data_IF_925954978276
#
_entry.id   IF_925954978276
#
_cell.length_a   1.000
_cell.length_b   1.000
_cell.length_c   1.000
_cell.angle_alpha   90.00
_cell.angle_beta   90.00
_cell.angle_gamma   90.00
#
_symmetry.space_group_name_H-M   'P 1'
#
loop_
_entity.id
_entity.type
_entity.pdbx_description
1 polymer ?
#
# COMPACT_ATOMS: atom_id res chain seq x y z
N UNK A 1 18.99 -19.46 1.71
CA UNK A 1 17.76 -18.36 2.41
C UNK A 1 16.67 -18.06 1.35
N UNK A 2 17.20 -17.30 -0.14
CA UNK A 2 16.28 -16.69 -0.94
C UNK A 2 15.38 -17.74 -1.97
N UNK A 3 15.91 -19.05 -2.22
CA UNK A 3 14.89 -20.17 -2.65
C UNK A 3 13.60 -20.10 -1.60
N UNK A 4 13.91 -20.13 -0.49
CA UNK A 4 12.55 -20.16 0.55
C UNK A 4 11.79 -19.10 0.94
N UNK A 5 12.69 -18.07 1.01
CA UNK A 5 11.98 -16.88 0.88
C UNK A 5 11.02 -16.23 -0.81
N UNK A 6 11.40 -16.41 -1.59
CA UNK A 6 10.97 -16.72 -3.08
C UNK A 6 9.65 -17.44 -3.09
N UNK A 7 9.72 -19.03 -2.30
CA UNK A 7 8.90 -19.72 -2.57
C UNK A 7 7.41 -19.16 -1.66
N UNK A 8 7.92 -18.59 -0.36
CA UNK A 8 7.00 -17.77 0.37
C UNK A 8 6.44 -16.91 0.06
N UNK A 9 7.09 -15.87 -0.72
CA UNK A 9 6.72 -14.82 -1.05
C UNK A 9 5.52 -15.28 -2.63
N UNK A 10 5.61 -15.94 -3.40
CA UNK A 10 5.13 -16.95 -4.51
C UNK A 10 3.24 -17.29 -3.56
N UNK A 11 3.64 -17.74 -2.86
CA UNK A 11 2.55 -18.35 -1.72
C UNK A 11 1.87 -17.17 -0.88
N UNK A 12 2.11 -16.19 -0.45
CA UNK A 12 1.84 -15.16 0.61
C UNK A 12 0.96 -13.93 -0.46
N UNK A 13 1.60 -13.63 -1.68
CA UNK A 13 1.46 -12.69 -2.73
C UNK A 13 -0.01 -12.80 -3.56
N UNK A 14 -0.19 -14.00 -3.81
CA UNK A 14 -1.86 -13.84 -4.11
C UNK A 14 -2.84 -14.32 -2.98
N UNK A 15 -2.62 -14.42 -1.77
CA UNK A 15 -3.39 -14.38 -0.83
C UNK A 15 -4.13 -13.24 -0.50
N UNK A 16 -3.53 -11.78 -0.46
CA UNK A 16 -3.51 -10.25 -0.79
C UNK A 16 -4.69 -10.02 -2.01
N UNK A 17 -5.05 -11.00 -3.27
CA UNK A 17 -5.49 -10.50 -4.10
C UNK A 17 -6.53 -11.17 -3.86
N UNK A 18 -6.55 -12.51 -3.36
CA UNK A 18 -7.96 -13.17 -3.36
C UNK A 18 -8.42 -12.90 -1.81
N UNK A 19 -7.82 -12.56 -0.65
CA UNK A 19 -8.77 -11.83 0.10
C UNK A 19 -9.58 -10.75 0.06
N UNK A 20 -8.94 -9.31 -0.57
CA UNK A 20 -9.53 -8.66 -1.45
C UNK A 20 -11.16 -9.45 -1.99
N UNK A 21 -10.78 -10.09 -3.13
CA UNK A 21 -11.80 -10.60 -4.29
C UNK A 21 -12.84 -11.56 -3.61
N UNK A 22 -12.84 -12.02 -2.29
CA UNK A 22 -13.70 -12.91 -1.94
C UNK A 22 -14.34 -11.99 -0.54
N UNK A 23 -13.69 -10.71 -0.57
CA UNK A 23 -14.48 -9.82 0.56
C UNK A 23 -15.52 -9.00 -0.39
N UNK A 24 -14.75 -8.94 -1.40
CA UNK A 24 -16.04 -7.48 -2.65
C UNK A 24 -16.91 -8.96 -3.21
N UNK A 25 -16.89 -10.40 -3.15
CA UNK A 25 -18.14 -11.08 -3.48
C UNK A 25 -19.06 -11.05 -2.74
N UNK A 26 -18.82 -11.22 -1.58
CA UNK A 26 -19.65 -10.84 0.11
C UNK A 26 -20.16 -9.64 0.31
N UNK A 27 -20.04 -8.65 -0.40
CA UNK A 27 -20.43 -7.11 0.29
C UNK A 27 -21.21 -6.70 -0.75
N UNK A 28 -22.07 -5.92 -0.33
CA UNK A 28 -23.25 -5.47 -0.98
C UNK A 28 -23.07 -3.47 -1.47
N UNK A 29 -22.00 -3.21 -0.93
CA UNK A 29 -21.14 -2.07 -1.05
C UNK A 29 -20.25 -1.70 -0.82
N UNK A 30 -19.23 -2.05 -1.54
CA UNK A 30 -18.05 -1.94 -1.50
C UNK A 30 -17.60 -1.15 -0.70
N UNK A 31 -18.02 0.47 -1.22
CA UNK A 31 -17.36 1.54 -1.04
C UNK A 31 -17.52 2.08 0.15
N UNK A 32 -18.37 1.18 1.53
CA UNK A 32 -19.43 1.81 3.09
C UNK A 32 -17.91 0.51 3.09
N UNK A 33 -18.29 -1.29 3.22
CA UNK A 33 -18.31 -2.14 3.85
C UNK A 33 -15.98 -2.44 3.79
N UNK A 34 -16.15 -2.36 2.72
CA UNK A 34 -14.34 -2.31 2.54
C UNK A 34 -13.53 -2.50 3.16
N UNK A 35 -13.88 -0.77 3.48
CA UNK A 35 -12.64 -0.33 4.69
C UNK A 35 -13.04 -0.71 6.06
N UNK A 36 -14.06 -1.12 6.48
CA UNK A 36 -14.46 -1.61 7.70
C UNK A 36 -13.31 -3.12 8.06
N UNK A 37 -13.47 -3.85 6.78
CA UNK A 37 -13.00 -5.15 7.21
C UNK A 37 -11.71 -4.88 6.54
N UNK A 38 -11.19 -4.41 5.92
CA UNK A 38 -9.10 -3.67 5.69
C UNK A 38 -8.93 -3.50 6.73
N UNK A 39 -9.43 -2.40 7.93
CA UNK A 39 -9.44 -2.10 9.32
C UNK A 39 -8.65 -3.39 9.94
N UNK A 40 -9.60 -4.53 9.92
CA UNK A 40 -8.74 -5.84 11.02
C UNK A 40 -7.74 -6.08 10.54
N UNK A 41 -7.19 -5.76 9.03
CA UNK A 41 -5.58 -6.01 8.82
C UNK A 41 -4.50 -5.26 9.16
N UNK A 42 -5.35 -3.87 9.52
CA UNK A 42 -4.12 -2.96 10.09
C UNK A 42 -3.92 -3.12 11.66
N UNK A 43 -4.91 -3.84 12.50
CA UNK A 43 -5.05 -3.77 13.65
C UNK A 43 -4.07 -4.86 13.66
N UNK A 44 -4.45 -6.24 13.06
CA UNK A 44 -3.24 -7.03 13.35
C UNK A 44 -1.84 -7.04 13.57
N UNK A 45 -1.60 -6.29 11.82
CA UNK A 45 -0.19 -5.72 11.50
C UNK A 45 0.17 -4.66 13.24
N UNK A 46 -0.37 -3.64 13.67
CA UNK A 46 -0.36 -2.69 14.85
C UNK A 46 -0.07 -4.29 16.37
N UNK A 47 -0.68 -5.11 16.27
CA UNK A 47 -0.70 -6.27 17.58
C UNK A 47 0.64 -7.07 17.59
N UNK A 48 1.03 -7.42 15.78
CA UNK A 48 1.52 -8.33 15.78
C UNK A 48 3.56 -7.53 16.13
N UNK A 49 3.13 -6.02 15.20
CA UNK A 49 4.12 -5.40 15.38
C UNK A 49 4.70 -4.92 17.16
N UNK A 50 3.47 -4.52 17.66
CA UNK A 50 3.86 -4.65 19.44
C UNK A 50 4.18 -6.21 20.11
N UNK A 51 3.71 -6.96 19.73
CA UNK A 51 4.23 -8.35 20.36
C UNK A 51 5.63 -8.70 19.73
N UNK A 52 6.38 -7.99 18.60
CA UNK A 52 7.70 -8.69 18.50
C UNK A 52 8.29 -7.45 18.99
N UNK A 53 8.21 -6.39 19.33
CA UNK A 53 8.90 -5.23 19.88
C UNK A 53 8.89 -4.98 21.43
N UNK A 54 7.96 -5.02 21.67
CA UNK A 54 7.78 -5.02 23.32
C UNK A 54 8.81 -6.80 24.13
N UNK A 55 8.43 -7.67 23.21
CA UNK A 55 8.98 -8.63 23.54
C UNK A 55 11.02 -8.76 23.08
N UNK A 56 11.17 -7.76 22.16
CA UNK A 56 12.67 -7.57 22.12
C UNK A 56 13.49 -8.63 20.79
N UNK A 57 12.13 -9.46 20.28
CA UNK A 57 12.33 -9.90 18.93
C UNK A 57 13.08 -10.27 17.74
N UNK A 58 13.23 -8.63 17.37
CA UNK A 58 13.50 -8.20 16.04
C UNK A 58 14.27 -8.83 15.19
N UNK A 59 15.67 -9.22 16.53
CA UNK A 59 16.87 -9.47 15.59
C UNK A 59 16.92 -10.94 16.03
N UNK A 60 15.65 -11.62 16.16
CA UNK A 60 15.63 -13.19 16.70
C UNK A 60 15.08 -13.94 15.19
N UNK A 61 15.09 -15.06 15.20
CA UNK A 61 14.39 -16.17 14.54
C UNK A 61 12.83 -15.71 14.70
N UNK A 62 12.66 -15.69 16.12
CA UNK A 62 11.72 -16.13 16.34
C UNK A 62 10.57 -15.52 15.49
N UNK A 63 10.57 -14.38 14.67
CA UNK A 63 9.39 -13.53 14.68
C UNK A 63 8.73 -14.24 13.04
N UNK A 64 10.27 -15.01 12.30
CA UNK A 64 9.29 -16.08 11.48
C UNK A 64 8.64 -17.05 11.92
N UNK A 65 9.38 -17.62 13.08
CA UNK A 65 8.95 -18.65 13.58
C UNK A 65 6.74 -18.39 14.11
N UNK A 66 6.79 -17.15 14.36
CA UNK A 66 5.66 -16.78 14.50
C UNK A 66 4.59 -16.34 13.81
N UNK A 67 5.21 -16.11 12.19
CA UNK A 67 4.90 -15.74 11.10
C UNK A 67 4.58 -17.17 10.33
N UNK A 68 5.27 -18.23 10.72
CA UNK A 68 5.07 -19.86 10.30
C UNK A 68 3.85 -20.28 10.99
N UNK A 69 3.81 -20.01 12.33
CA UNK A 69 2.51 -20.07 13.05
C UNK A 69 0.79 -19.64 12.86
N UNK A 70 0.99 -18.21 12.35
CA UNK A 70 0.09 -18.01 11.88
C UNK A 70 -0.35 -17.87 10.51
N UNK A 71 0.78 -18.48 9.96
CA UNK A 71 0.25 -18.82 8.54
C UNK A 71 -0.52 -20.51 8.23
N UNK A 72 -0.04 -20.82 9.38
CA UNK A 72 -0.85 -22.29 9.27
C UNK A 72 -2.15 -22.19 9.80
N UNK A 73 -2.42 -21.05 11.28
CA UNK A 73 -3.80 -21.06 11.10
C UNK A 73 -4.40 -20.11 10.27
N UNK A 74 -4.15 -18.96 9.66
CA UNK A 74 -4.71 -18.74 8.55
C UNK A 74 -5.01 -19.95 7.58
N UNK A 75 -4.37 -20.36 7.18
CA UNK A 75 -4.40 -22.03 6.33
C UNK A 75 -5.60 -22.85 6.60
N UNK A 76 -5.83 -23.10 8.16
CA UNK A 76 -6.96 -23.50 8.83
C UNK A 76 -8.00 -23.09 8.72
N UNK A 77 -8.27 -21.71 8.79
CA UNK A 77 -9.20 -20.73 9.18
C UNK A 77 -9.84 -20.08 7.74
N UNK A 78 -9.13 -20.65 6.72
CA UNK A 78 -9.46 -20.50 5.22
C UNK A 78 -10.41 -21.46 4.82
N UNK A 79 -10.42 -22.89 5.49
CA UNK A 79 -11.48 -24.30 5.17
C UNK A 79 -12.71 -23.54 5.89
N UNK A 80 -13.04 -22.08 6.39
CA UNK A 80 -14.11 -22.09 7.19
C UNK A 80 -14.63 -20.73 6.78
N UNK A 81 -13.88 -20.43 5.38
CA UNK A 81 -14.53 -19.26 4.56
C UNK A 81 -15.43 -19.94 3.73
N UNK A 82 -16.54 -18.64 3.36
CA UNK A 82 -17.54 -18.98 2.57
C UNK A 82 -17.21 -19.88 1.26
N UNK A 83 -18.22 -20.20 0.55
CA UNK A 83 -17.89 -21.37 -0.72
C UNK A 83 -17.73 -20.14 -1.49
N UNK A 84 -16.80 -19.98 -2.53
CA UNK A 84 -16.92 -18.33 -3.55
C UNK A 84 -15.67 -19.16 -4.57
N UNK A 85 -16.53 -19.81 -5.46
CA UNK A 85 -15.73 -20.90 -6.81
C UNK A 85 -15.96 -19.76 -7.45
N UNK A 86 -14.97 -19.70 -8.76
CA UNK A 86 -14.18 -18.64 -9.65
C UNK A 86 -15.63 -18.36 -10.50
N UNK A 87 -15.92 -17.40 -10.86
CA UNK A 87 -16.81 -16.66 -11.88
C UNK A 87 -16.66 -17.98 -13.50
N UNK A 88 -15.70 -18.81 -13.55
CA UNK A 88 -15.24 -19.28 -14.17
C UNK A 88 -15.30 -20.41 -14.00
N UNK A 89 -15.61 -21.04 -13.23
CA UNK A 89 -16.16 -22.81 -12.97
C UNK A 89 -16.43 -23.42 -13.98
N UNK A 90 -15.80 -24.46 -14.39
CA UNK A 90 -16.72 -25.51 -15.84
C UNK A 90 -16.00 -24.91 -16.47
N UNK A 91 -15.45 -23.63 -17.26
CA UNK A 91 -14.81 -23.91 -18.28
C UNK A 91 -13.20 -24.12 -18.60
N UNK A 92 -12.89 -24.91 -19.94
CA UNK A 92 -11.62 -25.20 -20.12
C UNK A 92 -10.41 -23.42 -19.78
N UNK A 93 -10.05 -24.03 -18.45
CA UNK A 93 -8.80 -23.03 -18.67
C UNK A 93 -7.97 -22.64 -19.58
N UNK A 94 -7.46 -21.45 -19.90
CA UNK A 94 -6.74 -21.13 -20.93
C UNK A 94 -5.00 -20.46 -20.48
N UNK A 95 -4.08 -20.85 -20.54
CA UNK A 95 -2.92 -20.41 -20.19
C UNK A 95 -3.21 -18.74 -19.81
N UNK A 96 -3.66 -18.00 -20.67
CA UNK A 96 -4.05 -16.68 -20.44
C UNK A 96 -5.02 -16.77 -19.10
N UNK A 97 -6.31 -17.33 -18.75
CA UNK A 97 -7.04 -17.30 -17.45
C UNK A 97 -6.03 -17.49 -16.38
N UNK A 98 -4.97 -19.02 -16.76
CA UNK A 98 -4.22 -18.56 -15.30
C UNK A 98 -3.39 -17.70 -15.02
N UNK A 99 -2.89 -16.88 -16.06
CA UNK A 99 -2.11 -15.85 -15.71
C UNK A 99 -3.01 -14.32 -15.76
N UNK A 100 -4.31 -14.68 -15.56
CA UNK A 100 -4.49 -13.05 -15.07
C UNK A 100 -4.74 -12.29 -16.26
N UNK A 101 -4.20 -12.63 -17.48
CA UNK A 101 -4.45 -11.67 -18.90
C UNK A 101 -5.54 -11.14 -18.94
N UNK A 102 -6.70 -11.34 -18.41
CA UNK A 102 -8.31 -10.91 -18.66
C UNK A 102 -8.10 -9.11 -18.42
N UNK A 103 -7.14 -8.89 -17.14
CA UNK A 103 -7.22 -7.93 -16.85
C UNK A 103 -6.24 -6.90 -17.55
N UNK A 104 -5.41 -7.08 -18.61
CA UNK A 104 -5.13 -6.33 -19.33
C UNK A 104 -6.38 -5.80 -20.29
N UNK A 105 -7.24 -5.87 -20.10
CA UNK A 105 -8.36 -5.42 -20.65
C UNK A 105 -9.04 -4.71 -20.35
N UNK A 106 -8.86 -4.11 -19.32
CA UNK A 106 -9.08 -3.02 -18.71
C UNK A 106 -7.89 -1.63 -19.08
N UNK A 107 -6.87 -2.08 -19.36
CA UNK A 107 -6.15 -0.72 -19.76
C UNK A 107 -6.48 -0.55 -21.60
N UNK A 108 -7.10 -1.00 -21.68
CA UNK A 108 -8.04 -0.28 -23.22
C UNK A 108 -8.86 1.23 -22.65
N UNK A 109 -9.29 1.27 -20.96
CA UNK A 109 -9.82 2.33 -20.68
C UNK A 109 -8.78 3.23 -20.15
N UNK A 110 -8.60 4.27 -20.54
CA UNK A 110 -7.66 5.23 -20.30
C UNK A 110 -7.92 5.89 -19.28
N UNK A 111 -8.86 6.63 -18.23
CA UNK A 111 -9.22 6.44 -16.92
C UNK A 111 -8.09 5.24 -16.17
N UNK A 112 -8.58 4.15 -16.37
CA UNK A 112 -7.84 2.81 -15.59
C UNK A 112 -6.70 2.68 -15.99
N UNK A 113 -6.33 2.88 -17.09
CA UNK A 113 -4.97 2.71 -17.80
C UNK A 113 -4.05 4.30 -16.95
N UNK A 114 -4.57 5.24 -16.64
CA UNK A 114 -3.83 6.13 -15.99
C UNK A 114 -4.11 5.92 -14.29
N UNK A 115 -4.84 5.53 -13.97
CA UNK A 115 -5.17 5.03 -12.83
C UNK A 115 -3.68 4.09 -12.05
N UNK A 116 -3.42 2.94 -12.86
CA UNK A 116 -2.65 1.75 -12.51
C UNK A 116 -1.10 2.89 -12.60
N UNK A 117 -0.99 3.10 -13.69
CA UNK A 117 0.33 4.26 -14.51
C UNK A 117 0.92 5.04 -13.29
N UNK A 118 -0.24 5.53 -12.79
CA UNK A 118 0.07 6.40 -11.95
C UNK A 118 0.41 5.84 -10.69
N UNK A 119 -0.63 4.51 -10.10
CA UNK A 119 -0.09 3.98 -9.05
C UNK A 119 1.27 3.17 -9.00
N UNK A 120 1.91 2.85 -9.99
CA UNK A 120 2.79 2.14 -9.92
C UNK A 120 4.19 2.86 -10.38
N UNK A 121 3.78 4.19 -10.29
CA UNK A 121 4.91 5.59 -10.34
C UNK A 121 5.18 6.09 -8.82
N UNK A 122 3.95 6.08 -8.30
CA UNK A 122 3.85 6.13 -6.97
C UNK A 122 4.37 5.67 -5.86
N UNK A 123 4.72 3.99 -6.48
CA UNK A 123 5.04 2.84 -5.60
C UNK A 123 6.57 3.38 -5.49
N UNK A 124 7.11 3.96 -6.65
CA UNK A 124 8.19 4.24 -6.25
C UNK A 124 9.17 5.25 -5.41
N UNK A 125 8.57 6.58 -5.21
CA UNK A 125 8.91 6.79 -3.81
C UNK A 125 8.29 6.90 -2.79
N UNK A 126 7.50 5.74 -2.67
CA UNK A 126 7.24 4.76 -1.76
C UNK A 126 8.28 4.41 -0.76
N UNK A 127 8.92 3.29 -1.84
CA UNK A 127 9.82 2.70 -0.91
C UNK A 127 11.12 3.77 -0.30
N UNK A 128 11.23 4.70 -0.37
CA UNK A 128 11.93 5.46 0.28
C UNK A 128 11.10 5.63 1.85
N UNK A 129 10.10 5.91 1.82
CA UNK A 129 9.69 5.44 2.95
C UNK A 129 9.47 4.16 3.99
N UNK A 130 9.23 3.31 3.50
CA UNK A 130 9.39 2.09 4.07
C UNK A 130 10.88 1.39 4.47
N UNK A 131 11.51 1.51 3.29
CA UNK A 131 13.34 0.96 3.85
C UNK A 131 14.22 1.98 4.26
N UNK A 132 13.66 3.54 4.46
CA UNK A 132 14.82 4.50 4.88
C UNK A 132 14.17 5.15 6.06
N UNK A 133 12.53 5.17 6.29
CA UNK A 133 12.12 6.03 7.95
C UNK A 133 12.88 6.02 9.09
N UNK A 134 13.02 4.58 8.91
CA UNK A 134 13.53 4.16 10.73
C UNK A 134 15.09 4.60 11.14
N UNK A 135 15.76 4.89 9.86
CA UNK A 135 17.40 4.71 9.56
C UNK A 135 17.17 6.42 10.02
N UNK A 136 16.33 7.33 8.79
CA UNK A 136 16.41 8.53 8.91
C UNK A 136 15.60 9.18 10.33
N UNK A 137 15.06 8.89 11.08
CA UNK A 137 14.45 9.11 12.16
C UNK A 137 15.26 8.97 13.61
N UNK A 138 15.89 7.45 13.40
CA UNK A 138 17.70 6.90 14.21
C UNK A 138 18.51 8.07 14.04
N UNK A 139 19.15 8.48 12.84
CA UNK A 139 19.88 9.52 12.81
C UNK A 139 19.73 10.47 12.55
N UNK A 140 18.34 11.06 12.60
CA UNK A 140 18.33 12.37 13.10
C UNK A 140 18.13 12.54 14.35
N UNK A 141 18.30 11.50 15.45
CA UNK A 141 18.05 12.17 16.98
C UNK A 141 16.77 11.44 17.92
N UNK A 142 16.15 10.98 16.70
CA UNK A 142 14.38 10.85 17.73
C UNK A 142 14.56 9.42 18.01
N UNK A 143 14.56 9.15 19.32
CA UNK A 143 14.57 8.01 20.19
C UNK A 143 12.92 6.87 19.90
N UNK A 144 13.57 6.15 20.03
CA UNK A 144 12.24 4.82 19.45
C UNK A 144 11.49 4.95 18.45
N UNK A 145 12.17 5.29 17.24
CA UNK A 145 11.74 5.84 16.22
C UNK A 145 10.07 4.22 15.82
N UNK A 146 10.76 3.28 15.32
CA UNK A 146 9.64 2.11 15.58
C UNK A 146 8.28 2.39 16.17
N UNK A 147 8.56 2.93 17.42
CA UNK A 147 7.36 3.20 18.12
C UNK A 147 6.51 4.14 17.77
N UNK A 148 7.58 5.13 17.79
CA UNK A 148 7.09 6.48 17.05
C UNK A 148 6.06 6.41 15.46
N UNK A 149 6.65 5.58 14.59
CA UNK A 149 5.96 5.02 13.17
C UNK A 149 4.71 4.41 13.43
N UNK A 150 4.36 3.72 14.73
CA UNK A 150 3.42 2.77 15.39
C UNK A 150 1.81 4.01 14.78
N UNK A 151 2.14 5.55 15.12
CA UNK A 151 0.79 6.67 15.43
C UNK A 151 0.45 6.62 13.53
N UNK A 152 1.49 6.49 12.76
CA UNK A 152 0.94 6.15 11.21
C UNK A 152 -0.04 4.92 11.17
N UNK A 153 0.31 3.73 11.79
CA UNK A 153 -0.67 3.17 11.53
C UNK A 153 -2.17 3.04 12.46
N UNK A 154 -2.20 3.97 13.49
CA UNK A 154 -3.07 4.13 14.37
C UNK A 154 -3.73 5.48 13.57
N UNK A 155 -3.29 6.45 12.69
CA UNK A 155 -3.94 7.57 12.02
C UNK A 155 -4.94 6.51 11.12
N UNK A 156 -3.93 4.88 10.00
CA UNK A 156 -4.68 4.70 9.08
C UNK A 156 -6.25 3.74 9.97
N UNK A 157 -6.49 3.96 10.90
CA UNK A 157 -7.26 3.04 11.67
C UNK A 157 -9.06 4.83 11.61
N UNK A 158 -8.26 5.42 12.29
CA UNK A 158 -9.10 6.98 12.08
C UNK A 158 -9.51 6.90 10.52
N UNK A 159 -8.83 7.38 9.85
CA UNK A 159 -9.42 7.54 8.33
C UNK A 159 -9.48 6.28 7.62
N UNK A 160 -9.43 5.17 7.70
CA UNK A 160 -10.44 3.69 7.00
C UNK A 160 -11.19 3.91 7.98
N UNK A 161 -11.88 4.10 8.69
CA UNK A 161 -13.47 4.06 9.37
C UNK A 161 -14.08 5.21 8.54
N UNK A 162 -13.23 6.62 8.18
CA UNK A 162 -13.70 7.18 7.54
C UNK A 162 -13.68 7.71 6.56
N UNK A 163 -13.38 6.79 5.68
CA UNK A 163 -13.16 6.51 4.41
C UNK A 163 -14.48 6.59 3.53
N UNK A 164 -15.52 5.58 4.16
CA UNK A 164 -16.66 6.04 3.25
C UNK A 164 -17.57 7.12 3.08
N UNK A 165 -16.97 7.88 4.36
CA UNK A 165 -17.80 9.45 4.53
C UNK A 165 -16.96 10.29 3.12
N UNK A 166 -15.66 10.47 3.42
CA UNK A 166 -14.43 10.91 2.68
C UNK A 166 -15.30 10.41 0.71
N UNK A 167 -15.33 9.31 0.96
CA UNK A 167 -15.79 8.91 -0.84
C UNK A 167 -16.83 9.15 -1.42
N UNK A 168 -18.04 9.26 -0.38
CA UNK A 168 -19.01 9.61 -0.20
C UNK A 168 -19.65 11.31 -0.92
N UNK A 169 -18.58 11.78 -0.32
CA UNK A 169 -18.42 13.17 0.08
C UNK A 169 -17.95 13.96 -1.35
N UNK A 170 -16.81 13.09 -1.71
CA UNK A 170 -15.69 13.76 -2.55
C UNK A 170 -14.98 13.28 -3.84
N UNK A 171 -15.83 11.55 -4.00
CA UNK A 171 -15.70 10.83 -4.67
C UNK A 171 -14.36 10.24 -4.88
N UNK A 172 -13.77 9.52 -6.02
CA UNK A 172 -12.24 8.42 -6.08
C UNK A 172 -11.25 9.66 -6.91
N UNK A 173 -11.76 10.53 -6.90
CA UNK A 173 -10.34 11.57 -8.05
C UNK A 173 -10.10 12.02 -6.70
N UNK A 174 -11.03 13.00 -6.31
CA UNK A 174 -10.53 14.13 -5.24
C UNK A 174 -9.49 13.27 -4.18
N UNK A 175 -10.02 12.13 -3.48
CA UNK A 175 -9.67 11.04 -2.60
C UNK A 175 -8.35 10.63 -3.19
N UNK A 176 -8.16 9.83 -4.05
CA UNK A 176 -6.58 9.83 -4.55
C UNK A 176 -6.11 11.05 -4.91
N UNK A 177 -6.40 12.20 -5.00
CA UNK A 177 -5.72 13.07 -5.23
C UNK A 177 -4.91 13.82 -3.99
N UNK A 178 -5.98 14.05 -2.84
CA UNK A 178 -5.59 13.99 -1.91
C UNK A 178 -4.67 13.24 -1.30
N UNK A 179 -4.38 11.85 -1.39
CA UNK A 179 -3.86 10.75 -0.68
C UNK A 179 -2.08 10.74 -1.77
N UNK A 180 -2.58 11.13 -2.49
CA UNK A 180 -0.86 11.61 -3.30
C UNK A 180 -0.33 12.64 -3.08
N UNK A 181 -1.30 13.82 -2.78
CA UNK A 181 -1.07 15.37 -2.51
C UNK A 181 -0.01 14.84 -0.97
N UNK A 182 -1.08 14.18 -0.17
CA UNK A 182 -0.42 13.88 1.75
C UNK A 182 1.12 13.34 1.46
N UNK A 183 0.86 12.42 0.31
CA UNK A 183 2.98 11.64 0.13
C UNK A 183 3.71 12.25 -0.25
N UNK A 184 3.39 13.52 -1.40
CA UNK A 184 4.00 14.75 -1.68
C UNK A 184 4.70 15.42 -0.50
N UNK A 185 3.66 16.22 0.40
CA UNK A 185 3.58 16.77 1.63
C UNK A 185 4.62 15.65 3.05
N UNK A 186 3.99 14.72 2.91
CA UNK A 186 4.95 13.83 4.09
C UNK A 186 6.49 14.06 3.55
N UNK A 187 6.99 13.55 2.40
CA UNK A 187 8.28 13.51 1.66
C UNK A 187 8.61 15.50 2.25
N UNK A 188 7.87 16.30 2.06
CA UNK A 188 9.04 17.36 2.29
C UNK A 188 8.83 17.97 3.61
N UNK A 189 7.95 17.52 4.66
CA UNK A 189 7.65 17.41 5.98
C UNK A 189 9.18 16.64 6.72
N UNK A 190 9.43 15.68 5.82
CA UNK A 190 10.78 14.95 6.30
C UNK A 190 11.79 15.62 5.90
N UNK A 191 11.70 16.21 4.72
CA UNK A 191 12.76 17.14 4.09
C UNK A 191 13.47 18.33 5.30
N UNK A 192 12.40 19.04 5.61
CA UNK A 192 12.25 20.19 6.68
C UNK A 192 12.58 20.13 8.08
N UNK A 193 11.96 19.00 8.52
CA UNK A 193 11.56 18.58 10.13
C UNK A 193 12.83 18.17 10.82
N UNK A 194 12.66 18.48 12.09
CA UNK A 194 14.29 18.18 12.90
C UNK A 194 13.53 17.63 14.11
N UNK A 195 15.00 17.21 14.81
CA UNK A 195 14.30 16.79 16.21
C UNK A 195 14.18 18.06 17.15
N UNK A 196 14.50 18.94 17.08
CA UNK A 196 13.99 20.43 18.00
C UNK A 196 13.20 21.03 17.78
N UNK A 197 12.96 21.74 16.61
CA UNK A 197 11.93 23.29 16.34
C UNK A 197 10.96 22.66 15.80
N UNK A 198 11.77 21.74 15.06
CA UNK A 198 10.42 21.79 13.98
C UNK A 198 10.07 19.71 13.73
N UNK A 199 9.89 19.27 15.36
CA UNK A 199 9.66 17.62 15.42
C UNK A 199 8.05 17.70 15.11
N UNK A 200 7.47 18.66 15.11
CA UNK A 200 6.32 18.24 15.18
C UNK A 200 6.01 18.36 13.36
N UNK A 201 6.69 18.29 12.39
CA UNK A 201 6.56 18.25 11.20
C UNK A 201 7.26 16.77 10.77
N UNK A 202 7.99 16.30 11.67
CA UNK A 202 8.27 14.69 11.44
C UNK A 202 7.33 14.03 12.04
N UNK A 203 6.22 13.93 13.22
CA UNK A 203 5.06 13.50 13.54
C UNK A 203 3.83 13.67 13.15
N UNK A 204 4.21 14.84 12.44
CA UNK A 204 2.76 14.95 11.28
C UNK A 204 2.82 14.22 10.15
N UNK A 205 4.32 14.26 9.03
CA UNK A 205 4.79 13.31 8.34
C UNK A 205 4.68 12.02 8.67
N UNK A 206 4.19 11.39 9.56
CA UNK A 206 4.20 10.08 10.38
C UNK A 206 2.85 10.19 10.31
N UNK A 207 1.91 10.96 10.89
CA UNK A 207 0.45 10.38 10.53
C UNK A 207 -0.30 11.37 9.33
N UNK A 208 0.65 11.41 8.36
CA UNK A 208 -0.30 11.38 7.27
C UNK A 208 -0.38 9.70 6.67
N UNK A 209 0.66 8.74 7.42
CA UNK A 209 0.35 7.43 6.53
C UNK A 209 -0.87 6.79 6.04
N UNK A 210 -1.85 7.16 7.33
CA UNK A 210 -3.72 7.12 6.90
C UNK A 210 -4.35 7.85 5.86
N UNK A 211 -4.02 9.15 5.88
CA UNK A 211 -4.36 9.70 4.02
C UNK A 211 -3.58 9.37 3.10
N UNK A 212 -2.46 8.64 3.19
CA UNK A 212 -1.43 8.49 1.77
C UNK A 212 -2.09 7.22 2.00
N UNK A 213 -2.03 6.27 2.53
CA UNK A 213 -2.35 4.73 2.77
C UNK A 213 -4.08 4.67 2.59
N UNK A 214 -4.66 4.93 2.95
CA UNK A 214 -6.55 4.79 2.73
C UNK A 214 -6.64 5.97 1.75
N UNK A 215 -6.81 7.00 1.39
CA UNK A 215 -6.75 7.42 0.33
C UNK A 215 -6.48 6.71 -0.84
N UNK A 216 -5.61 6.11 -1.18
CA UNK A 216 -4.78 6.14 -2.25
C UNK A 216 -5.08 4.36 -2.62
N UNK A 217 -4.42 3.67 -1.83
CA UNK A 217 -4.84 2.14 -1.94
C UNK A 217 -5.93 1.64 -1.71
N UNK A 218 -6.45 1.88 -0.80
CA UNK A 218 -7.72 1.28 -0.70
C UNK A 218 -8.87 1.84 -1.59
N UNK A 219 -9.07 3.03 -1.57
CA UNK A 219 -9.78 3.46 -2.78
C UNK A 219 -9.63 2.94 -4.01
N UNK A 220 -7.86 3.27 -4.32
CA UNK A 220 -7.63 2.13 -5.71
C UNK A 220 -8.41 0.84 -5.92
N UNK A 221 -7.99 0.10 -4.74
CA UNK A 221 -9.09 -1.34 -4.42
C UNK A 221 -10.20 -1.08 -5.01
N UNK A 222 -11.07 -0.21 -4.24
CA UNK A 222 -12.35 -0.16 -4.44
C UNK A 222 -12.88 0.27 -6.07
N UNK A 223 -11.96 1.19 -6.22
CA UNK A 223 -11.85 1.42 -7.89
C UNK A 223 -11.91 0.52 -9.10
N UNK A 224 -10.54 -0.52 -8.18
CA UNK A 224 -10.15 -1.58 -9.53
C UNK A 224 -12.05 -2.39 -9.82
N UNK A 225 -12.19 -2.97 -8.56
CA UNK A 225 -13.25 -3.80 -8.07
C UNK A 225 -14.37 -3.31 -9.46
N UNK A 226 -14.79 -1.92 -8.98
CA UNK A 226 -16.25 -1.39 -9.85
C UNK A 226 -15.78 -1.64 -11.04
N UNK A 227 -14.51 -0.83 -11.34
CA UNK A 227 -13.83 -1.08 -12.89
C UNK A 227 -13.84 -2.77 -13.51
N UNK A 228 -13.07 -3.37 -12.73
CA UNK A 228 -13.52 -4.83 -13.45
C UNK A 228 -14.48 -5.83 -13.33
N UNK A 229 -15.39 -5.43 -12.32
CA UNK A 229 -16.81 -6.28 -12.74
C UNK A 229 -16.32 -7.64 -12.29
N UNK A 230 -17.45 -8.71 -11.70
CA UNK A 230 -17.50 -9.80 -10.95
C UNK A 230 -16.71 -10.70 -12.05
N UNK A 231 -16.80 -10.90 -13.20
CA UNK A 231 -16.13 -11.92 -13.76
C UNK A 231 -14.34 -11.80 -13.77
N UNK A 232 -13.88 -10.82 -13.65
CA UNK A 232 -12.60 -10.45 -13.51
C UNK A 232 -11.57 -9.87 -12.44
N UNK A 233 -12.66 -9.75 -11.24
CA UNK A 233 -12.20 -9.57 -10.13
C UNK A 233 -10.49 -9.58 -9.19
N UNK A 234 -10.66 -10.82 -9.48
CA UNK A 234 -9.55 -11.13 -8.95
C UNK A 234 -8.52 -10.96 -9.71
N UNK A 235 -8.28 -11.26 -10.89
CA UNK A 235 -7.47 -10.90 -11.55
C UNK A 235 -6.58 -9.60 -11.98
N UNK A 236 -7.38 -8.61 -11.86
CA UNK A 236 -7.87 -7.38 -12.07
C UNK A 236 -7.06 -6.67 -10.49
N UNK A 237 -7.09 -7.09 -9.25
CA UNK A 237 -6.41 -6.95 -8.18
C UNK A 237 -4.88 -6.83 -8.11
N UNK A 238 -5.00 -8.68 -8.66
CA UNK A 238 -3.76 -9.14 -8.79
C UNK A 238 -2.75 -8.82 -9.49
N UNK A 239 -3.60 -7.57 -10.51
CA UNK A 239 -2.63 -7.40 -11.70
C UNK A 239 -2.31 -6.22 -11.26
N UNK A 240 -2.93 -5.03 -10.22
CA UNK A 240 -2.66 -3.93 -9.74
C UNK A 240 -1.63 -4.41 -8.48
N UNK A 241 -1.60 -5.47 -7.79
CA UNK A 241 -0.59 -5.93 -6.79
C UNK A 241 0.75 -5.92 -7.22
N UNK A 242 0.70 -6.78 -8.57
CA UNK A 242 1.68 -7.17 -8.86
C UNK A 242 2.70 -6.15 -9.63
N UNK A 243 1.73 -4.83 -10.30
CA UNK A 243 2.41 -3.82 -10.70
C UNK A 243 3.55 -2.91 -9.76
N UNK A 244 2.28 -2.68 -8.59
CA UNK A 244 2.33 -1.64 -7.49
C UNK A 244 3.22 -2.19 -6.36
N UNK A 245 2.74 -3.43 -6.04
CA UNK A 245 3.96 -4.13 -4.85
C UNK A 245 5.08 -5.12 -5.02
N UNK A 246 4.78 -5.68 -6.46
CA UNK A 246 5.93 -6.18 -7.28
C UNK A 246 6.60 -5.54 -7.82
N UNK A 247 6.18 -5.21 -9.11
CA UNK A 247 7.43 -4.36 -9.87
C UNK A 247 7.69 -2.83 -9.17
N UNK A 248 6.52 -2.21 -9.17
CA UNK A 248 7.04 -0.67 -8.44
C UNK A 248 7.87 -0.71 -6.96
N UNK A 249 7.71 -1.66 -6.23
CA UNK A 249 8.31 -1.97 -5.63
C UNK A 249 9.57 -2.65 -5.68
N UNK A 250 9.93 -3.35 -6.34
CA UNK A 250 11.09 -4.02 -6.37
C UNK A 250 12.16 -2.39 -7.18
N UNK A 251 11.90 -1.37 -8.43
CA UNK A 251 12.60 -0.29 -9.16
C UNK A 251 12.75 0.16 -7.86
N UNK A 252 11.28 0.61 -6.87
CA UNK A 252 11.76 1.96 -5.86
C UNK A 252 12.58 1.48 -4.77
N UNK A 253 12.90 -0.03 -4.57
CA UNK A 253 14.03 -0.46 -3.19
C UNK A 253 15.41 0.10 -4.47
N UNK A 254 15.57 -0.30 -5.42
CA UNK A 254 17.09 -0.27 -6.81
C UNK A 254 16.76 1.66 -6.27
N UNK A 255 16.32 2.36 -6.48
CA UNK A 255 15.96 3.54 -6.81
C UNK A 255 16.15 4.49 -5.93
N UNK A 256 15.30 3.80 -4.37
CA UNK A 256 15.95 4.97 -3.17
C UNK A 256 17.09 4.40 -2.65
N UNK A 257 17.42 3.19 -2.95
CA UNK A 257 18.95 2.44 -2.57
C UNK A 257 20.22 3.06 -2.68
N UNK A 258 19.85 3.53 -4.23
CA UNK A 258 21.10 3.74 -5.14
C UNK A 258 21.09 5.81 -4.99
N UNK A 259 19.75 6.29 -3.97
CA UNK A 259 19.76 7.96 -3.93
C UNK A 259 20.24 7.58 -2.64
N UNK A 260 20.04 7.01 -1.67
CA UNK A 260 20.32 7.25 -0.25
C UNK A 260 21.59 7.01 -0.32
N UNK A 261 22.61 6.12 -0.75
CA UNK A 261 23.92 5.89 -1.18
C UNK A 261 24.79 7.04 -1.44
N UNK A 262 24.00 7.76 -2.88
CA UNK A 262 25.09 9.35 -3.16
C UNK A 262 24.69 9.82 -2.66
N UNK A 263 23.84 10.52 -1.34
CA UNK A 263 23.94 11.04 -0.36
C UNK A 263 24.21 10.61 0.99
N UNK A 264 25.42 9.98 1.11
CA UNK A 264 26.01 9.68 2.14
C UNK A 264 27.49 10.71 2.36
N UNK A 265 27.83 10.74 3.63
CA UNK A 265 28.43 11.45 4.15
C UNK A 265 29.58 11.17 4.58
N UNK A 266 30.59 11.59 3.89
CA UNK A 266 32.10 10.70 4.33
C UNK A 266 32.12 10.82 5.74
N UNK A 267 31.70 11.26 6.87
CA UNK A 267 31.95 11.98 7.85
C UNK A 267 31.19 10.87 8.94
N UNK A 268 29.74 9.54 8.09
CA UNK A 268 29.09 9.31 8.49
C UNK A 268 27.43 9.76 8.59
N UNK A 269 26.84 9.26 8.53
CA UNK A 269 25.44 9.31 8.25
C UNK A 269 24.77 10.06 6.83
N UNK A 270 23.76 10.66 6.25
CA UNK A 270 23.51 10.91 5.03
C UNK A 270 22.66 12.47 5.11
N UNK A 271 22.58 12.95 3.93
CA UNK A 271 22.25 14.02 3.65
C UNK A 271 20.52 14.05 3.42
N UNK A 272 19.56 13.80 4.87
CA UNK A 272 18.49 13.58 4.43
C UNK A 272 17.12 14.43 4.19
N UNK A 273 17.87 15.85 3.89
CA UNK A 273 17.06 16.75 3.64
C UNK A 273 17.16 16.81 1.97
N UNK A 274 18.24 16.34 1.03
CA UNK A 274 18.33 16.25 0.08
C UNK A 274 17.50 14.38 -0.25
N UNK A 275 18.04 13.78 0.08
CA UNK A 275 16.95 12.62 0.20
C UNK A 275 15.67 12.50 -0.01
N UNK A 276 14.88 13.67 1.14
CA UNK A 276 13.67 13.49 0.90
C UNK A 276 12.95 14.26 -0.27
N UNK A 277 13.98 15.55 -0.83
CA UNK A 277 13.11 16.54 -1.63
C UNK A 277 13.12 15.39 -3.39
N UNK A 278 14.03 14.25 -3.21
CA UNK A 278 13.94 13.42 -4.33
C UNK A 278 12.32 12.42 -4.27
N UNK A 279 11.81 11.88 -3.74
CA UNK A 279 10.68 11.38 -3.78
C UNK A 279 9.28 12.39 -3.23
N UNK A 280 9.96 13.76 -3.21
CA UNK A 280 9.06 14.49 -2.99
C UNK A 280 8.30 15.15 -4.28
N UNK A 281 9.59 15.35 -4.85
CA UNK A 281 9.61 15.62 -6.53
C UNK A 281 9.28 14.62 -6.82
N UNK A 282 9.10 13.79 -6.96
CA UNK A 282 8.69 12.08 -7.69
C UNK A 282 6.91 12.23 -7.49
N UNK A 283 6.81 12.65 -6.48
CA UNK A 283 5.11 12.39 -5.83
C UNK A 283 4.44 13.49 -6.69
N UNK A 284 5.15 15.11 -6.19
CA UNK A 284 4.26 15.81 -7.08
C UNK A 284 4.60 15.93 -8.64
N UNK A 285 5.48 15.18 -9.56
CA UNK A 285 5.09 14.76 -10.59
C UNK A 285 4.04 14.28 -11.09
N UNK A 286 4.08 13.07 -10.10
CA UNK A 286 2.91 11.98 -10.39
C UNK A 286 1.36 12.25 -10.11
N UNK A 287 1.38 13.44 -9.33
CA UNK A 287 0.37 14.01 -8.97
C UNK A 287 0.05 14.96 -9.96
N UNK A 288 0.41 15.65 -10.60
CA UNK A 288 0.02 16.59 -11.29
C UNK A 288 -0.09 15.70 -12.49
N UNK A 289 0.33 14.77 -12.96
CA UNK A 289 0.33 14.25 -14.60
C UNK A 289 -1.18 13.33 -14.21
N UNK A 290 -1.59 13.08 -13.00
CA UNK A 290 -2.67 11.91 -12.92
C UNK A 290 -3.76 13.22 -12.33
N UNK A 291 -3.51 14.07 -11.64
CA UNK A 291 -4.41 15.14 -11.87
C UNK A 291 -5.06 15.58 -13.16
N UNK A 292 -4.20 15.63 -14.11
CA UNK A 292 -4.52 16.28 -15.50
C UNK A 292 -5.75 15.15 -16.30
N UNK A 293 -4.80 14.11 -16.46
CA UNK A 293 -5.15 12.94 -17.13
C UNK A 293 -6.14 12.20 -17.04
N UNK A 294 -6.36 11.58 -15.49
CA UNK A 294 -6.85 10.75 -14.63
C UNK A 294 -8.86 11.73 -14.58
N UNK A 295 -9.53 11.11 -15.25
CA UNK A 295 -11.06 11.12 -15.95
C UNK A 295 -11.98 9.93 -15.15
N UNK A 296 -12.26 9.90 -14.16
CA UNK A 296 -13.21 8.34 -13.87
C UNK A 296 -14.69 8.83 -14.80
N UNK A 297 -14.94 7.47 -15.36
CA UNK A 297 -15.86 8.15 -15.56
C UNK A 297 -17.43 8.75 -14.73
N UNK A 298 -18.29 9.03 -14.69
CA UNK A 298 -19.11 9.67 -14.07
C UNK A 298 -20.80 8.61 -13.63
N UNK A 299 -20.35 8.00 -13.52
CA UNK A 299 -21.38 6.81 -12.90
C UNK A 299 -22.67 7.51 -12.64
N UNK A 300 -23.74 7.59 -14.22
CA UNK A 300 -24.89 8.08 -13.67
C UNK A 300 -25.89 7.49 -13.07
N UNK A 301 -26.33 7.81 -12.14
CA UNK A 301 -27.15 7.31 -11.25
C UNK A 301 -28.65 7.04 -11.98
N UNK A 302 -28.75 5.99 -12.29
CA UNK A 302 -30.33 5.56 -12.86
C UNK A 302 -31.20 4.79 -12.17
#
# INVERSE_FOLDING_TARGET
FYPVLIGYGLCYMPTLALTNSISFDHMKDPSREFPQIRVLGTIGWIVAGLIVGRLGLEVTAVPLRIAAGASLVLGLFSLSLPHTPPHAAGKPLSARDVLGLDALSLLRDRSFTTFVVGSFLLCIPLQFYYAFTNLFLNESGMGEPASKMTLGQMSEIGFMVLLPWFLFRLGVKRILLIGMAAWAGRYALFAYGDTHDLIWMLYLGILLHGVCYDFFFVTGQIYTDEQAGPRIRAAAQGFLAFLTQGVGYLIGAYVSGAIVKSYTIPAGGHDWRHIWLVPATMAVVVLVVFAVLFRPAVKRET
#
